data_IF_908888827485
#
_entry.id   IF_908888827485
#
_cell.length_a   1.000
_cell.length_b   1.000
_cell.length_c   1.000
_cell.angle_alpha   90.00
_cell.angle_beta   90.00
_cell.angle_gamma   90.00
#
_symmetry.space_group_name_H-M   'P 1'
#
loop_
_entity.id
_entity.type
_entity.pdbx_description
1 polymer ?
#
# COMPACT_ATOMS: atom_id res chain seq x y z
N UNK A 1 -10.24 -35.66 1.52
CA UNK A 1 -9.70 -34.62 2.43
C UNK A 1 -9.89 -33.71 1.88
N UNK A 2 -11.05 -32.51 2.16
CA UNK A 2 -11.46 -31.05 1.40
C UNK A 2 -10.54 -30.61 1.89
N UNK A 3 -10.20 -29.41 0.54
CA UNK A 3 -8.95 -28.21 1.24
C UNK A 3 -9.10 -27.22 2.09
N UNK A 4 -8.95 -26.45 3.28
CA UNK A 4 -9.46 -25.50 3.97
C UNK A 4 -10.03 -24.14 3.64
N UNK A 5 -9.98 -24.20 2.13
CA UNK A 5 -10.43 -22.74 1.34
C UNK A 5 -11.71 -22.68 0.68
N UNK A 6 -12.50 -23.97 1.00
CA UNK A 6 -13.79 -24.08 0.40
C UNK A 6 -15.35 -23.41 1.65
N UNK A 7 -14.64 -23.29 2.55
CA UNK A 7 -15.57 -22.59 3.41
C UNK A 7 -15.50 -21.39 3.86
N UNK A 8 -14.09 -20.27 3.24
CA UNK A 8 -14.06 -18.70 3.84
C UNK A 8 -16.16 -18.39 3.37
N UNK A 9 -16.49 -17.67 4.20
CA UNK A 9 -17.62 -16.71 3.93
C UNK A 9 -17.50 -15.69 2.84
N UNK A 10 -17.05 -16.01 1.53
CA UNK A 10 -16.81 -14.52 0.72
C UNK A 10 -17.89 -13.76 0.89
N UNK A 11 -18.80 -14.01 0.66
CA UNK A 11 -19.94 -13.05 0.10
C UNK A 11 -19.98 -12.11 1.42
N UNK A 12 -19.99 -12.52 2.59
CA UNK A 12 -19.81 -11.84 4.35
C UNK A 12 -18.96 -10.71 3.94
N UNK A 13 -17.29 -11.57 3.87
CA UNK A 13 -15.99 -10.69 3.81
C UNK A 13 -16.37 -9.17 2.72
N UNK A 14 -17.17 -9.90 1.44
CA UNK A 14 -17.90 -8.96 0.16
C UNK A 14 -18.52 -7.77 0.86
N UNK A 15 -19.85 -8.18 1.73
CA UNK A 15 -20.57 -7.43 2.21
C UNK A 15 -19.82 -6.25 3.57
N UNK A 16 -18.71 -6.65 4.32
CA UNK A 16 -18.33 -5.86 5.02
C UNK A 16 -17.26 -5.40 4.56
N UNK A 17 -16.49 -5.59 3.65
CA UNK A 17 -16.28 -5.00 2.65
C UNK A 17 -16.63 -3.57 1.94
N UNK A 18 -17.63 -3.61 1.40
CA UNK A 18 -18.34 -2.39 0.64
C UNK A 18 -18.71 -1.24 2.12
N UNK A 19 -19.40 -2.05 3.09
CA UNK A 19 -19.67 -1.59 4.14
C UNK A 19 -18.83 -0.42 4.90
N UNK A 20 -17.38 -1.14 5.10
CA UNK A 20 -16.35 -0.28 5.38
C UNK A 20 -16.06 1.07 4.58
N UNK A 21 -16.33 0.41 3.28
CA UNK A 21 -16.22 1.59 1.83
C UNK A 21 -17.04 3.16 1.74
N UNK A 22 -18.27 2.27 2.24
CA UNK A 22 -19.33 3.44 2.89
C UNK A 22 -18.78 4.32 3.88
N UNK A 23 -18.32 4.12 5.01
CA UNK A 23 -18.61 4.29 5.93
C UNK A 23 -17.26 5.65 6.06
N UNK A 24 -15.98 5.02 5.38
CA UNK A 24 -14.88 5.62 4.72
C UNK A 24 -15.26 6.77 4.51
N UNK A 25 -15.79 6.74 2.93
CA UNK A 25 -16.45 7.72 2.13
C UNK A 25 -17.04 8.72 2.64
N UNK A 26 -18.14 8.28 3.93
CA UNK A 26 -18.78 9.61 4.66
C UNK A 26 -17.73 10.45 5.33
N UNK A 27 -16.49 9.46 6.02
CA UNK A 27 -15.73 10.03 6.88
C UNK A 27 -15.01 11.31 5.82
N UNK A 28 -14.73 11.34 4.58
CA UNK A 28 -14.21 11.89 3.89
C UNK A 28 -14.70 13.25 3.24
N UNK A 29 -16.24 12.81 2.98
CA UNK A 29 -17.20 13.43 2.63
C UNK A 29 -17.46 14.84 3.97
N UNK A 30 -17.36 14.47 5.10
CA UNK A 30 -17.31 15.03 6.38
C UNK A 30 -15.69 15.96 6.89
N UNK A 31 -15.30 15.65 6.34
CA UNK A 31 -13.24 16.04 6.62
C UNK A 31 -12.95 16.12 5.60
N UNK A 32 -12.85 16.79 4.65
CA UNK A 32 -12.33 16.37 3.29
C UNK A 32 -10.40 16.84 3.13
N UNK A 33 -10.31 17.57 4.11
CA UNK A 33 -8.41 18.13 4.36
C UNK A 33 -8.11 17.01 5.91
N UNK A 34 -8.88 16.09 6.42
CA UNK A 34 -8.96 15.02 7.17
C UNK A 34 -7.66 14.04 6.73
N UNK A 35 -6.73 14.03 7.51
CA UNK A 35 -5.22 12.92 7.60
C UNK A 35 -6.20 11.64 7.95
N UNK A 36 -5.51 10.21 7.03
CA UNK A 36 -5.49 9.05 7.53
C UNK A 36 -4.34 8.11 8.44
N UNK A 37 -4.97 7.31 8.91
CA UNK A 37 -4.14 7.00 10.18
C UNK A 37 -3.36 5.85 9.07
N UNK A 38 -2.11 5.71 8.91
CA UNK A 38 -1.18 4.74 8.41
C UNK A 38 -1.39 3.29 9.07
N UNK A 39 -1.53 3.34 9.99
CA UNK A 39 -1.88 1.93 11.11
C UNK A 39 -3.27 1.21 10.55
N UNK A 40 -4.80 2.23 10.35
CA UNK A 40 -5.84 1.44 10.08
C UNK A 40 -6.06 2.05 8.64
N UNK A 41 -4.81 1.63 7.22
CA UNK A 41 -5.24 2.17 6.48
C UNK A 41 -6.45 1.56 5.45
N UNK A 42 -7.00 2.33 4.90
CA UNK A 42 -7.84 2.24 3.65
C UNK A 42 -7.30 1.77 2.50
N UNK A 43 -8.13 0.44 2.28
CA UNK A 43 -7.21 -0.59 1.00
C UNK A 43 -7.34 0.08 -0.18
N UNK A 44 -8.58 0.97 -0.63
CA UNK A 44 -8.68 1.44 -2.21
C UNK A 44 -8.69 3.08 -1.68
N UNK A 45 -7.52 3.54 -1.08
CA UNK A 45 -7.39 4.86 -0.66
C UNK A 45 -6.96 5.52 -1.50
N UNK A 46 -7.73 6.78 -2.62
CA UNK A 46 -7.11 7.12 -3.75
C UNK A 46 -6.21 8.19 -3.64
N UNK A 47 -6.53 9.08 -2.69
CA UNK A 47 -5.37 10.16 -2.87
C UNK A 47 -4.34 9.96 -1.54
N UNK A 48 -4.50 8.44 -0.93
CA UNK A 48 -3.15 8.32 -0.12
C UNK A 48 -2.02 8.77 0.54
N UNK A 49 -1.54 9.09 -0.53
CA UNK A 49 -0.56 10.02 -0.52
C UNK A 49 -0.48 11.47 0.10
N UNK A 50 -1.44 12.14 -0.53
CA UNK A 50 -1.81 13.44 0.89
C UNK A 50 -2.72 13.22 1.99
N UNK A 51 -3.02 12.51 1.90
CA UNK A 51 -4.10 11.34 3.37
C UNK A 51 -2.63 10.85 4.26
N UNK A 52 -2.19 10.35 3.89
CA UNK A 52 -1.07 9.68 5.25
C UNK A 52 0.08 10.96 5.19
N UNK A 53 0.82 11.29 4.18
CA UNK A 53 2.13 12.16 4.68
C UNK A 53 2.32 13.61 4.16
N UNK A 54 0.94 13.64 3.49
CA UNK A 54 0.88 15.54 3.50
C UNK A 54 2.12 16.18 2.71
N UNK A 55 2.44 17.40 3.51
CA UNK A 55 3.08 17.94 2.82
C UNK A 55 4.54 17.26 3.35
N UNK A 56 4.72 16.54 3.83
CA UNK A 56 6.20 15.96 4.02
C UNK A 56 6.45 14.66 2.79
N UNK A 57 5.32 14.12 2.20
CA UNK A 57 5.77 13.17 1.30
C UNK A 57 6.97 13.45 -0.04
N UNK A 58 7.28 14.61 0.14
CA UNK A 58 8.36 14.66 -1.18
C UNK A 58 10.00 14.32 -0.45
N UNK A 59 9.89 15.09 0.88
CA UNK A 59 10.90 14.90 1.83
C UNK A 59 10.79 13.08 1.99
N UNK A 60 10.30 12.42 2.39
CA UNK A 60 10.24 11.38 2.95
C UNK A 60 10.66 10.33 1.04
N UNK A 61 10.17 10.40 0.24
CA UNK A 61 10.41 10.30 -0.94
C UNK A 61 11.98 10.09 -1.43
N UNK A 62 12.53 11.63 -0.88
CA UNK A 62 14.09 11.58 -0.81
C UNK A 62 14.80 11.04 0.09
N UNK A 63 14.36 10.65 0.95
CA UNK A 63 14.91 9.76 2.15
C UNK A 63 14.60 8.60 1.57
N UNK A 64 13.70 7.62 1.59
CA UNK A 64 13.35 6.46 0.50
C UNK A 64 14.13 5.90 -0.24
N UNK A 65 14.71 6.96 -1.44
CA UNK A 65 15.34 6.65 -2.40
C UNK A 65 17.02 6.75 -1.92
N UNK A 66 17.12 7.57 -0.94
CA UNK A 66 18.75 7.27 -0.19
C UNK A 66 18.75 6.33 0.57
N UNK A 67 18.11 5.94 1.31
CA UNK A 67 17.97 4.15 2.16
C UNK A 67 17.69 2.64 1.18
N UNK A 68 16.75 2.86 0.43
CA UNK A 68 16.21 2.22 -0.38
C UNK A 68 16.20 2.22 -1.83
N UNK A 69 17.14 2.83 -2.89
CA UNK A 69 17.09 3.24 -4.22
C UNK A 69 16.75 1.97 -4.44
N UNK A 70 16.37 0.51 -4.56
CA UNK A 70 16.38 -0.71 -5.21
C UNK A 70 14.95 -0.96 -4.82
N UNK A 71 14.26 -0.36 -4.09
CA UNK A 71 12.37 -0.80 -3.33
C UNK A 71 12.59 -2.33 -2.94
N UNK A 72 13.33 -2.96 -2.20
CA UNK A 72 13.16 -3.76 -1.36
C UNK A 72 12.29 -3.90 -0.97
N UNK A 73 12.04 -2.48 0.13
CA UNK A 73 10.71 -2.30 1.34
C UNK A 73 9.65 -1.48 0.39
N UNK A 74 8.60 -2.25 -0.29
CA UNK A 74 7.42 -2.24 -0.32
C UNK A 74 5.88 -2.56 0.30
N UNK A 75 5.61 -1.76 0.38
CA UNK A 75 4.25 -1.86 1.24
C UNK A 75 3.19 -1.34 0.39
N UNK A 76 1.43 -1.34 0.46
CA UNK A 76 0.60 -0.84 0.31
C UNK A 76 0.73 0.82 0.75
N UNK A 77 0.33 1.71 0.08
CA UNK A 77 0.16 2.93 0.04
C UNK A 77 1.76 3.26 0.98
N UNK A 78 2.73 2.51 0.46
CA UNK A 78 4.13 3.19 1.39
C UNK A 78 4.83 4.57 0.19
N UNK A 79 5.45 5.30 1.20
CA UNK A 79 6.54 6.06 0.64
C UNK A 79 7.47 5.20 -0.66
N UNK A 80 7.56 6.00 -1.75
CA UNK A 80 8.29 5.32 -2.94
C UNK A 80 7.21 3.80 -3.61
N UNK A 81 6.45 3.82 -3.42
CA UNK A 81 5.29 2.98 -4.11
C UNK A 81 4.50 3.74 -5.23
N UNK A 82 4.06 2.73 -6.28
CA UNK A 82 3.55 3.41 -7.48
C UNK A 82 2.61 2.74 -7.18
N UNK A 83 0.91 3.03 -7.52
CA UNK A 83 -0.18 3.01 -7.37
C UNK A 83 -0.49 1.85 -8.15
N UNK A 84 0.19 1.24 -9.07
CA UNK A 84 0.27 -0.24 -9.92
C UNK A 84 1.31 -1.48 -9.48
N UNK A 85 1.59 -1.14 -8.42
CA UNK A 85 2.93 -1.63 -7.90
C UNK A 85 2.44 -2.88 -7.18
N UNK A 86 1.13 -2.95 -6.41
CA UNK A 86 1.20 -4.25 -5.48
C UNK A 86 0.16 -5.02 -5.97
N UNK A 87 0.26 -5.87 -7.14
CA UNK A 87 -0.11 -7.29 -7.54
C UNK A 87 0.25 -7.97 -6.40
N UNK A 88 -0.36 -8.99 -5.71
CA UNK A 88 -0.62 -9.60 -4.81
C UNK A 88 0.01 -11.20 -5.08
N UNK A 89 0.18 -11.59 -6.41
CA UNK A 89 0.25 -12.12 -7.55
C UNK A 89 2.24 -11.99 -8.13
N UNK A 90 2.14 -10.93 -8.16
CA UNK A 90 3.52 -10.49 -9.01
C UNK A 90 4.43 -10.49 -8.19
N UNK A 91 5.48 -11.22 -6.93
CA UNK A 91 6.31 -11.22 -6.15
C UNK A 91 7.23 -11.56 -7.39
N UNK A 92 7.59 -11.54 -8.64
CA UNK A 92 8.91 -11.90 -9.28
C UNK A 92 9.78 -11.22 -8.93
N UNK A 93 10.60 -10.89 -8.07
CA UNK A 93 11.68 -10.30 -7.63
C UNK A 93 12.69 -11.04 -8.90
N UNK A 94 12.41 -9.86 -9.72
CA UNK A 94 13.89 -9.71 -10.90
C UNK A 94 14.78 -9.26 -10.48
N UNK A 95 15.78 -9.90 -10.04
CA UNK A 95 16.86 -9.08 -9.27
C UNK A 95 17.50 -8.52 -10.02
N UNK A 96 17.56 -7.50 -10.61
CA UNK A 96 18.54 -6.64 -11.84
C UNK A 96 19.91 -7.33 -11.00
N UNK A 97 20.95 -7.89 -11.83
CA UNK A 97 22.03 -8.27 -11.82
C UNK A 97 23.05 -7.03 -11.18
N UNK A 98 23.51 -7.38 -10.06
CA UNK A 98 24.28 -6.26 -9.77
C UNK A 98 25.79 -6.06 -10.52
N UNK A 99 26.03 -5.17 -11.33
CA UNK A 99 26.96 -5.05 -12.56
C UNK A 99 28.00 -3.98 -11.43
N UNK A 100 28.98 -4.89 -10.02
CA UNK A 100 29.20 -4.01 -9.08
C UNK A 100 30.73 -4.61 -8.49
N UNK A 101 31.84 -4.32 -9.25
CA UNK A 101 32.79 -5.50 -8.38
C UNK A 101 33.36 -4.60 -6.62
N UNK A 102 33.05 -5.72 -5.79
CA UNK A 102 33.49 -5.25 -4.56
C UNK A 102 34.47 -5.79 -4.58
N UNK A 103 35.91 -4.27 -4.23
CA UNK A 103 37.23 -4.57 -3.57
C UNK A 103 36.58 -4.78 -2.17
N UNK A 104 37.38 -5.80 -1.64
CA UNK A 104 37.91 -6.29 0.14
C UNK A 104 38.42 -5.40 0.45
#
# INVERSE_FOLDING_TARGET
>A
MLSPLAALPLDEARRNSEAITRALRALRCADPEGGGCLYESAHDLPDWRKAYWGASSSRLETIKTRYDPHGLFRVRHGVGTAERSLDHTSARLTLARPTGKFHA
#
